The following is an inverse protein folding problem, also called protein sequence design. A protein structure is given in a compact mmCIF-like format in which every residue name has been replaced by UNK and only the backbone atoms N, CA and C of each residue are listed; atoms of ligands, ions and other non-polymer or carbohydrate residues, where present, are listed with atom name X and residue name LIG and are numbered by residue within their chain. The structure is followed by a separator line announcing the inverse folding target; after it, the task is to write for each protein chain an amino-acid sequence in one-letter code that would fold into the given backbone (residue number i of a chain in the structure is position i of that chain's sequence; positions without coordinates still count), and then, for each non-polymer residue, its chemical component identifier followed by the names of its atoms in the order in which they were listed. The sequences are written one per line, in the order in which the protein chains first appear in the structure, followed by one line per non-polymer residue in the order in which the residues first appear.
data_IF_444613159846
#
_entry.id   IF_444613159846
#
_cell.length_a   1.000
_cell.length_b   1.000
_cell.length_c   1.000
_cell.angle_alpha   90.00
_cell.angle_beta   90.00
_cell.angle_gamma   90.00
#
_symmetry.space_group_name_H-M   'P 1'
#
loop_
_entity.id
_entity.type
_entity.pdbx_description
1 polymer ?
#
# COMPACT_ATOMS: atom_id res chain seq x y z
N UNK A 1 25.40 10.91 -2.99
CA UNK A 1 24.43 11.63 -2.88
C UNK A 1 23.17 11.22 -3.31
N UNK A 2 22.06 10.42 -3.05
CA UNK A 2 20.64 10.12 -3.81
C UNK A 2 19.72 11.15 -2.76
N UNK A 3 19.48 12.75 -4.35
CA UNK A 3 18.40 12.86 -3.51
C UNK A 3 17.04 12.42 -3.06
N UNK A 4 16.23 12.64 -1.83
CA UNK A 4 15.21 11.83 -1.24
C UNK A 4 13.85 12.35 -2.23
N UNK A 5 13.76 11.63 -2.81
CA UNK A 5 12.26 11.97 -3.94
C UNK A 5 10.78 12.03 -3.27
N UNK A 6 10.86 13.70 -3.24
CA UNK A 6 9.71 14.35 -1.94
C UNK A 6 8.41 13.76 -3.05
N UNK A 7 7.68 12.76 -2.07
CA UNK A 7 6.37 11.75 -2.77
C UNK A 7 5.73 12.58 -1.99
N UNK A 8 4.89 13.32 -2.51
CA UNK A 8 3.65 14.30 -2.25
C UNK A 8 3.01 13.35 -1.75
N UNK A 9 2.65 12.55 -0.70
CA UNK A 9 1.17 11.35 0.14
C UNK A 9 1.59 12.17 1.41
N UNK A 10 0.63 12.90 1.81
CA UNK A 10 0.32 12.92 3.31
C UNK A 10 -0.30 12.06 3.80
N UNK A 11 -0.07 10.82 3.03
CA UNK A 11 -0.95 9.82 4.68
C UNK A 11 0.01 8.62 4.40
N UNK A 12 0.80 8.65 3.42
CA UNK A 12 1.32 6.63 3.24
C UNK A 12 2.24 6.71 4.27
N UNK A 13 2.13 5.79 5.31
CA UNK A 13 3.69 6.28 7.03
C UNK A 13 3.90 4.55 6.15
N UNK A 14 5.06 4.54 5.05
CA UNK A 14 6.48 4.01 5.01
C UNK A 14 6.93 3.56 6.67
N UNK A 15 7.25 2.72 7.08
CA UNK A 15 7.85 1.95 8.07
C UNK A 15 9.68 2.50 7.49
N UNK A 16 10.08 3.16 7.82
CA UNK A 16 11.34 4.03 7.23
C UNK A 16 12.43 3.60 8.79
N UNK A 17 11.83 3.33 9.92
CA UNK A 17 12.85 3.43 10.68
C UNK A 17 13.15 1.80 11.37
N UNK A 18 12.38 0.92 10.76
CA UNK A 18 12.23 -0.52 11.08
C UNK A 18 13.69 -1.23 10.56
N UNK A 19 14.51 -1.86 11.89
CA UNK A 19 15.94 -2.04 11.60
C UNK A 19 16.31 -2.97 9.82
N UNK A 20 15.38 -3.50 9.63
CA UNK A 20 15.59 -4.05 8.20
C UNK A 20 15.72 -4.01 6.80
N UNK A 21 14.89 -2.25 6.76
CA UNK A 21 14.16 -1.39 5.64
C UNK A 21 15.34 -1.57 5.04
N UNK A 22 16.97 -0.63 5.27
CA UNK A 22 18.19 -0.33 4.71
C UNK A 22 18.43 -1.85 3.98
N UNK A 23 18.00 -2.64 4.27
CA UNK A 23 19.15 -3.79 3.89
C UNK A 23 17.76 -4.30 2.18
N UNK A 24 16.57 -4.13 2.94
CA UNK A 24 15.52 -4.21 1.47
C UNK A 24 15.85 -2.97 0.53
N UNK A 25 16.05 -1.67 1.05
CA UNK A 25 16.64 -0.77 0.27
C UNK A 25 17.63 -1.31 -0.48
N UNK A 26 18.97 -1.26 -0.04
CA UNK A 26 19.63 -1.69 -0.45
C UNK A 26 19.72 -2.91 -1.40
N UNK A 27 19.09 -3.99 -1.57
CA UNK A 27 18.75 -5.11 -2.20
C UNK A 27 17.79 -4.47 -3.76
N UNK A 28 17.06 -3.67 -3.47
CA UNK A 28 16.11 -3.25 -4.33
C UNK A 28 16.71 -2.09 -5.47
N UNK A 29 17.90 -1.30 -4.69
CA UNK A 29 18.68 -0.81 -5.56
C UNK A 29 19.50 -1.40 -6.29
N UNK A 30 19.83 -2.76 -5.92
CA UNK A 30 20.99 -3.81 -6.77
C UNK A 30 20.50 -4.28 -7.83
N UNK A 31 19.11 -3.84 -8.41
CA UNK A 31 18.52 -4.33 -9.33
C UNK A 31 17.81 -3.46 -10.34
N UNK A 32 18.51 -1.67 -10.04
CA UNK A 32 17.97 -1.14 -10.63
C UNK A 32 16.26 -1.04 -11.04
N UNK A 33 15.94 -1.33 -10.04
CA UNK A 33 14.17 -0.89 -9.57
C UNK A 33 13.55 0.29 -9.83
N UNK A 34 12.27 0.58 -10.84
CA UNK A 34 11.44 1.91 -10.96
C UNK A 34 11.02 2.16 -9.13
N UNK A 35 12.04 3.02 -8.96
CA UNK A 35 11.67 3.37 -7.77
C UNK A 35 10.04 4.66 -7.45
N UNK A 36 9.84 5.45 -8.73
CA UNK A 36 8.88 6.06 -8.37
C UNK A 36 7.32 4.71 -8.04
N UNK A 37 7.41 3.90 -9.54
CA UNK A 37 6.48 3.16 -9.43
C UNK A 37 6.31 2.31 -8.12
N UNK A 38 7.50 1.84 -7.50
CA UNK A 38 7.71 0.95 -6.45
C UNK A 38 7.22 1.49 -5.22
N UNK A 39 7.69 2.75 -4.62
CA UNK A 39 7.60 3.36 -3.60
C UNK A 39 6.16 3.79 -3.53
N UNK A 40 5.42 4.37 -4.83
CA UNK A 40 3.89 4.17 -5.09
C UNK A 40 3.07 3.02 -4.66
N UNK A 41 3.15 1.90 -5.09
CA UNK A 41 2.67 0.45 -5.01
C UNK A 41 2.98 0.36 -3.21
N UNK A 42 4.13 0.49 -2.70
CA UNK A 42 4.19 0.68 -1.36
C UNK A 42 3.32 0.94 -0.57
N UNK A 43 3.14 2.48 -1.18
CA UNK A 43 2.31 3.40 -0.46
C UNK A 43 0.62 2.76 -0.21
N UNK A 44 0.04 2.29 -1.43
CA UNK A 44 -1.08 2.25 -1.95
C UNK A 44 -1.53 0.69 -1.32
N UNK A 45 -0.24 -0.07 -1.09
CA UNK A 45 -0.76 -1.62 -0.75
C UNK A 45 -1.10 -0.58 1.27
N UNK A 46 0.27 0.32 1.80
CA UNK A 46 -0.05 0.19 3.31
C UNK A 46 -1.39 0.72 3.37
N UNK A 47 -1.99 2.03 2.62
CA UNK A 47 -2.89 2.22 2.81
C UNK A 47 -4.43 1.20 2.55
N UNK A 48 -4.37 0.18 1.74
CA UNK A 48 -5.26 -0.72 1.74
C UNK A 48 -5.04 -1.64 3.12
N UNK A 49 -3.82 -1.92 3.30
CA UNK A 49 -3.56 -2.53 4.78
C UNK A 49 -4.33 -1.82 5.65
N UNK A 50 -4.05 -1.13 6.05
CA UNK A 50 -4.43 0.05 7.05
C UNK A 50 -6.17 -0.06 7.11
N UNK A 51 -6.67 0.37 5.85
CA UNK A 51 -8.26 0.52 6.23
C UNK A 51 -9.21 -1.05 5.85
N UNK A 52 -7.90 -2.10 5.79
CA UNK A 52 -8.68 -3.38 5.83
C UNK A 52 -7.99 -3.93 7.06
N UNK A 53 -7.94 -3.17 8.24
CA UNK A 53 -7.36 -4.00 9.46
C UNK A 53 -8.58 -4.35 10.02
N UNK A 54 -9.81 -4.22 10.21
CA UNK A 54 -11.05 -4.32 10.72
C UNK A 54 -11.26 -5.73 10.28
N UNK A 55 -11.10 -5.80 9.20
CA UNK A 55 -11.29 -7.80 8.19
C UNK A 55 -10.57 -8.22 8.56
N UNK A 56 -9.06 -8.02 8.59
CA UNK A 56 -7.63 -9.29 8.20
C UNK A 56 -7.02 -8.71 9.67
N UNK A 57 -7.59 -8.25 10.89
CA UNK A 57 -6.72 -8.36 12.12
C UNK A 57 -5.05 -8.61 12.59
N UNK A 58 -4.12 -8.21 11.50
CA UNK A 58 -2.55 -8.45 11.29
C UNK A 58 -2.00 -7.31 11.83
N UNK A 59 -0.90 -7.46 12.46
CA UNK A 59 -0.17 -6.66 13.13
C UNK A 59 0.68 -5.86 12.06
N UNK A 60 1.56 -5.46 13.01
CA UNK A 60 2.68 -4.87 12.29
C UNK A 60 4.01 -5.39 11.46
N UNK A 61 4.23 -6.95 12.05
CA UNK A 61 5.15 -7.90 11.27
C UNK A 61 4.40 -7.42 9.82
N UNK A 62 2.94 -8.06 9.34
CA UNK A 62 2.38 -8.60 8.66
C UNK A 62 2.61 -7.34 7.34
N UNK A 63 2.38 -5.93 8.23
CA UNK A 63 2.62 -4.75 7.55
C UNK A 63 3.91 -4.74 6.79
N UNK A 64 5.03 -4.41 7.55
CA UNK A 64 6.27 -4.76 7.45
C UNK A 64 6.97 -5.87 5.90
N UNK A 65 6.12 -7.25 5.78
CA UNK A 65 6.37 -8.21 4.69
C UNK A 65 5.26 -7.48 3.92
N UNK A 66 4.53 -6.80 3.61
CA UNK A 66 4.20 -6.23 2.70
C UNK A 66 4.72 -5.35 2.34
N UNK A 67 5.09 -4.23 2.82
CA UNK A 67 5.92 -2.75 2.36
C UNK A 67 6.98 -3.18 1.62
N UNK A 68 7.47 -4.96 2.24
CA UNK A 68 8.98 -5.30 2.00
C UNK A 68 8.56 -5.69 0.30
N UNK A 69 7.28 -6.84 0.38
CA UNK A 69 7.11 -7.36 -1.25
C UNK A 69 6.79 -6.49 -2.14
N UNK A 70 5.71 -5.05 -2.06
CA UNK A 70 5.69 -4.28 -2.29
C UNK A 70 6.84 -3.17 -3.06
N UNK A 71 8.16 -3.24 -2.29
CA UNK A 71 8.91 -2.44 -2.71
C UNK A 71 9.97 -3.37 -3.67
N UNK A 72 9.91 -4.95 -3.32
CA UNK A 72 10.45 -5.81 -4.04
C UNK A 72 9.67 -6.78 -5.48
N UNK A 73 8.20 -5.98 -5.82
CA UNK A 73 7.81 -6.42 -6.04
C UNK A 73 8.04 -7.12 -8.16
N UNK A 74 8.62 -5.93 -8.44
CA UNK A 74 8.94 -5.93 -10.20
C UNK A 74 10.86 -6.32 -9.77
N UNK A 75 11.48 -6.61 -9.06
CA UNK A 75 12.97 -6.38 -8.99
C UNK A 75 13.58 -7.43 -10.40
N UNK A 76 12.76 -8.50 -10.67
CA UNK A 76 12.97 -9.92 -11.76
C UNK A 76 12.82 -9.56 -12.99
N UNK A 77 12.36 -7.77 -13.23
CA UNK A 77 12.48 -7.14 -14.30
C UNK A 77 13.65 -6.70 -15.15
N UNK A 78 14.58 -6.43 -14.62
CA UNK A 78 16.17 -6.75 -14.87
C UNK A 78 16.52 -8.17 -15.53
N UNK A 79 16.12 -9.43 -15.69
CA UNK A 79 15.94 -10.25 -16.15
C UNK A 79 15.18 -10.23 -18.13
N UNK A 80 14.99 -8.71 -18.03
CA UNK A 80 14.06 -8.73 -19.86
C UNK A 80 12.99 -9.55 -19.80
N UNK A 81 12.70 -10.08 -18.83
CA UNK A 81 11.28 -11.97 -19.19
C UNK A 81 10.12 -11.43 -18.93
N UNK A 82 9.37 -11.84 -19.61
CA UNK A 82 7.35 -12.18 -19.62
C UNK A 82 6.98 -12.78 -18.39
N UNK A 83 8.31 -13.16 -17.40
CA UNK A 83 8.01 -13.87 -16.35
C UNK A 83 8.66 -13.55 -14.78
N UNK A 84 8.84 -11.81 -14.72
CA UNK A 84 9.27 -11.51 -13.86
C UNK A 84 8.74 -11.29 -12.74
N UNK A 85 7.73 -11.54 -12.61
CA UNK A 85 7.16 -11.93 -11.03
C UNK A 85 7.77 -13.31 -10.49
N UNK A 86 7.88 -14.45 -11.42
CA UNK A 86 8.72 -15.83 -10.79
C UNK A 86 10.08 -15.00 -10.70
N UNK A 87 10.95 -14.58 -11.47
CA UNK A 87 12.42 -13.87 -10.74
C UNK A 87 12.37 -13.07 -9.70
N UNK A 88 11.46 -12.43 -9.27
CA UNK A 88 11.59 -11.65 -8.29
C UNK A 88 11.00 -12.51 -7.06
N UNK A 89 10.51 -13.19 -6.82
CA UNK A 89 10.27 -14.12 -5.81
C UNK A 89 11.23 -15.09 -5.82
N UNK A 90 12.30 -15.43 -6.87
CA UNK A 90 13.60 -16.52 -6.67
C UNK A 90 14.43 -15.26 -6.24
N UNK A 91 14.38 -14.01 -6.62
CA UNK A 91 16.03 -13.33 -6.05
C UNK A 91 15.23 -12.66 -4.79
N UNK A 92 13.91 -12.41 -4.28
CA UNK A 92 13.78 -11.93 -2.90
C UNK A 92 13.78 -13.51 -1.95
N UNK A 93 13.64 -15.03 -2.38
CA UNK A 93 13.54 -16.13 -1.39
C UNK A 93 14.87 -16.24 -1.03
N UNK A 94 16.10 -16.08 -2.33
CA UNK A 94 17.68 -16.15 -2.36
C UNK A 94 18.74 -15.18 -1.68
N UNK A 95 17.77 -13.79 -1.48
CA UNK A 95 18.72 -12.61 -1.16
C UNK A 95 19.02 -13.07 0.59
N UNK A 96 20.34 -12.30 1.19
CA UNK A 96 20.48 -12.38 2.17
C UNK A 96 19.97 -11.62 2.75
N UNK A 97 18.50 -10.88 3.20
CA UNK A 97 18.07 -10.09 3.97
C UNK A 97 17.92 -10.52 5.32
N UNK A 98 18.42 -10.08 6.16
CA UNK A 98 18.07 -10.52 7.80
C UNK A 98 16.38 -10.90 8.28
N UNK A 99 15.79 -11.53 7.62
CA UNK A 99 14.65 -12.19 7.87
C UNK A 99 14.71 -13.83 7.64
N UNK A 100 13.81 -14.40 8.87
CA UNK A 100 13.31 -15.65 8.47
C UNK A 100 13.19 -15.96 7.21
N UNK A 101 13.57 -17.57 6.84
CA UNK A 101 13.53 -18.38 5.82
C UNK A 101 12.39 -17.84 5.09
N UNK A 102 11.02 -18.34 6.47
CA UNK A 102 9.74 -18.18 6.18
C UNK A 102 9.15 -17.04 5.89
N UNK A 103 9.80 -15.78 6.91
CA UNK A 103 9.10 -14.15 6.19
C UNK A 103 9.96 -14.30 4.60
N UNK A 104 11.23 -14.57 4.26
CA UNK A 104 11.86 -14.55 2.85
C UNK A 104 10.37 -15.01 1.89
N UNK A 105 10.31 -16.13 2.15
CA UNK A 105 9.34 -16.58 1.05
C UNK A 105 8.07 -16.28 1.32
N UNK A 106 7.13 -15.71 2.40
CA UNK A 106 6.13 -15.37 1.89
C UNK A 106 5.97 -13.89 1.52
N UNK A 107 7.12 -13.15 1.69
CA UNK A 107 7.66 -11.68 0.67
C UNK A 107 7.42 -12.13 -1.01
N UNK A 108 8.66 -13.18 -0.91
CA UNK A 108 8.82 -13.89 -2.52
C UNK A 108 7.16 -14.54 -3.46
N UNK A 109 6.41 -15.09 -2.42
CA UNK A 109 5.24 -15.10 -2.49
C UNK A 109 4.37 -14.50 -2.85
N UNK A 110 3.78 -13.55 -2.25
CA UNK A 110 3.51 -12.12 -2.47
C UNK A 110 3.73 -11.75 -3.52
N UNK A 111 5.14 -10.94 -3.39
CA UNK A 111 5.16 -10.42 -5.00
C UNK A 111 5.49 -10.89 -5.92
N UNK A 112 5.13 -12.26 -6.32
CA UNK A 112 4.79 -13.56 -7.16
C UNK A 112 3.28 -13.06 -7.84
N UNK A 113 2.57 -12.74 -6.93
CA UNK A 113 1.42 -13.14 -7.22
C UNK A 113 0.46 -11.76 -7.24
N UNK A 114 1.55 -10.79 -7.44
CA UNK A 114 1.40 -9.16 -8.08
C UNK A 114 0.16 -9.27 -9.29
N UNK A 115 0.58 -10.38 -10.52
CA UNK A 115 0.64 -10.58 -11.71
C UNK A 115 0.31 -12.01 -12.12
N UNK A 116 -0.63 -12.62 -13.21
CA UNK A 116 -0.42 -13.94 -13.63
C UNK A 116 -1.24 -14.87 -12.47
N UNK A 117 -1.09 -16.11 -12.16
CA UNK A 117 -1.74 -16.98 -11.52
C UNK A 117 -1.46 -17.06 -10.52
N UNK A 118 -3.22 -16.87 -9.57
CA UNK A 118 -3.35 -17.34 -8.22
C UNK A 118 -2.79 -18.12 -7.57
N UNK A 119 -2.26 -18.19 -6.44
CA UNK A 119 -1.85 -19.52 -5.26
C UNK A 119 -2.35 -20.49 -5.30
N UNK A 120 -1.67 -21.17 -5.81
CA UNK A 120 -1.76 -23.11 -5.41
C UNK A 120 -1.15 -24.03 -5.18
N UNK A 121 -1.07 -25.34 -4.64
CA UNK A 121 -0.48 -25.90 -4.24
C UNK A 121 0.96 -26.51 -5.20
N UNK A 122 0.59 -26.76 -6.61
CA UNK A 122 1.57 -26.73 -7.66
C UNK A 122 2.98 -25.43 -7.00
N UNK A 123 2.86 -24.86 -6.54
CA UNK A 123 3.88 -23.76 -7.13
C UNK A 123 4.70 -23.99 -5.34
N UNK A 124 6.00 -24.21 -5.63
CA UNK A 124 7.10 -24.85 -4.87
C UNK A 124 7.34 -24.02 -3.74
N UNK A 125 7.46 -22.92 -3.85
CA UNK A 125 7.34 -21.43 -2.50
C UNK A 125 6.46 -21.53 -1.69
N UNK A 126 5.18 -21.61 -2.13
CA UNK A 126 4.04 -21.31 -1.31
C UNK A 126 3.33 -22.47 -0.65
N UNK A 127 4.01 -24.24 -1.30
CA UNK A 127 3.50 -25.63 -0.87
C UNK A 127 4.16 -25.47 0.46
N UNK A 128 5.34 -24.48 0.29
CA UNK A 128 6.33 -25.40 1.98
C UNK A 128 6.08 -24.12 3.23
N UNK A 129 4.77 -23.52 2.43
CA UNK A 129 4.28 -22.63 3.77
C UNK A 129 2.90 -23.36 4.44
N UNK A 130 3.11 -23.18 5.93
CA UNK A 130 2.10 -23.91 6.74
C UNK A 130 0.58 -22.94 6.61
N UNK A 131 -0.32 -23.72 6.98
CA UNK A 131 -1.63 -22.85 6.36
C UNK A 131 -1.56 -21.41 7.29
N UNK A 132 -1.78 -20.94 8.11
CA UNK A 132 -1.75 -19.47 8.41
C UNK A 132 -0.57 -18.75 7.73
N UNK A 133 0.63 -19.17 7.54
CA UNK A 133 1.73 -18.20 6.40
C UNK A 133 1.37 -18.50 5.00
N UNK A 134 0.50 -19.25 4.33
CA UNK A 134 -0.71 -19.68 2.90
C UNK A 134 -1.78 -18.54 3.01
N UNK A 135 -2.40 -18.06 4.36
CA UNK A 135 -3.28 -17.52 4.35
C UNK A 135 -2.62 -16.18 4.69
N UNK A 136 -2.06 -15.86 5.22
CA UNK A 136 -1.17 -14.51 4.84
C UNK A 136 -0.84 -14.04 3.77
N UNK A 137 0.11 -14.97 2.96
CA UNK A 137 0.55 -14.52 1.25
C UNK A 137 -0.29 -14.23 0.64
N UNK A 138 -1.60 -14.95 0.85
CA UNK A 138 -2.79 -15.15 -0.28
C UNK A 138 -3.75 -12.67 -0.02
N UNK A 139 -3.65 -12.53 1.56
CA UNK A 139 -3.51 -11.74 1.72
C UNK A 139 -3.43 -10.75 1.33
N UNK A 140 -1.23 -10.77 1.60
CA UNK A 140 -0.50 -9.57 1.19
C UNK A 140 -0.15 -9.29 -0.52
N UNK A 141 -0.66 -10.91 -0.50
CA UNK A 141 -0.60 -10.99 -2.35
C UNK A 141 -1.75 -9.87 -3.05
N UNK A 142 -2.75 -10.27 -2.78
CA UNK A 142 -3.87 -9.58 -2.63
C UNK A 142 -4.27 -8.32 -2.22
N UNK A 143 -3.98 -7.47 -1.69
CA UNK A 143 -3.45 -6.39 -1.30
C UNK A 143 -2.66 -5.91 -2.39
N UNK A 144 -0.79 -6.00 -2.79
CA UNK A 144 -0.06 -5.61 -3.61
C UNK A 144 -0.38 -6.24 -4.89
N UNK A 145 -1.69 -6.65 -5.18
CA UNK A 145 -2.18 -6.95 -6.44
C UNK A 145 -2.76 -5.84 -6.99
N UNK A 146 -3.92 -5.16 -6.08
CA UNK A 146 -4.58 -4.24 -6.14
C UNK A 146 -4.31 -3.13 -6.14
N UNK A 147 -3.07 -3.12 -5.57
CA UNK A 147 -1.79 -1.69 -4.99
C UNK A 147 -1.29 -1.54 -6.51
N UNK A 148 -0.73 -2.55 -7.43
CA UNK A 148 0.06 -2.39 -8.31
C UNK A 148 -0.81 -2.26 -9.60
N UNK A 149 -2.27 -2.75 -9.31
CA UNK A 149 -3.35 -2.35 -10.30
C UNK A 149 -3.73 -1.12 -10.42
N UNK A 150 -3.73 -0.25 -9.40
CA UNK A 150 -3.76 0.98 -9.09
C UNK A 150 -2.50 1.98 -9.85
N UNK A 151 -1.52 1.56 -9.55
CA UNK A 151 -0.86 2.54 -10.23
C UNK A 151 -0.32 1.79 -11.72
N UNK A 152 -0.91 1.19 -12.44
CA UNK A 152 -0.65 -0.10 -13.51
C UNK A 152 -0.17 1.22 -14.89
N UNK A 153 -0.52 2.84 -14.76
CA UNK A 153 0.30 3.39 -15.84
C UNK A 153 1.72 4.10 -15.56
N UNK A 154 1.90 3.42 -14.40
CA UNK A 154 3.37 3.72 -13.46
C UNK A 154 3.47 5.81 -13.54
N UNK A 155 2.46 6.71 -13.46
CA UNK A 155 2.18 7.65 -13.22
C UNK A 155 1.38 8.56 -11.44
N UNK A 156 1.21 7.48 -10.60
CA UNK A 156 1.00 7.72 -9.34
C UNK A 156 -0.16 8.50 -9.30
N UNK A 157 -1.17 8.30 -10.20
CA UNK A 157 -2.26 9.03 -10.51
C UNK A 157 -3.08 8.69 -9.18
N UNK A 158 -3.32 7.88 -8.58
CA UNK A 158 -4.30 7.61 -6.90
C UNK A 158 -3.09 8.33 -6.23
N UNK A 159 -4.26 9.03 -5.06
CA UNK A 159 -3.48 10.20 -4.59
C UNK A 159 -4.23 9.85 -3.09
N UNK A 160 -5.36 9.56 -2.90
CA UNK A 160 -6.29 8.83 -2.08
C UNK A 160 -6.78 7.55 -2.03
N UNK A 161 -7.33 6.95 -1.03
CA UNK A 161 -8.02 5.65 -1.35
C UNK A 161 -8.51 5.74 0.35
N UNK A 162 -9.87 5.27 0.51
CA UNK A 162 -10.41 4.90 1.35
C UNK A 162 -11.76 3.22 1.06
N UNK A 163 -11.56 2.51 2.13
CA UNK A 163 -12.03 1.38 2.16
C UNK A 163 -13.80 1.34 2.86
N UNK A 164 -14.80 1.30 2.30
CA UNK A 164 -15.96 1.08 3.34
C UNK A 164 -17.15 -0.24 3.21
N UNK A 165 -16.88 -0.73 4.13
CA UNK A 165 -17.89 -1.99 3.56
C UNK A 165 -19.57 -1.76 3.94
N UNK A 166 -19.83 -2.00 2.61
CA UNK A 166 -21.55 -1.88 2.32
C UNK A 166 -22.32 -3.48 2.55
N UNK A 167 -23.14 -3.38 3.13
CA UNK A 167 -23.54 -4.58 2.91
C UNK A 167 -22.37 -6.00 3.17
N UNK A 168 -23.16 -6.79 1.84
CA UNK A 168 -22.05 -7.79 1.75
C UNK A 168 -20.49 -7.59 0.63
N UNK A 169 -20.88 -6.15 -0.23
CA UNK A 169 -19.43 -5.53 -0.50
C UNK A 169 -18.61 -4.82 0.01
N UNK A 170 -17.77 -4.78 -0.22
CA UNK A 170 -16.21 -3.92 -0.22
C UNK A 170 -16.56 -2.78 -0.98
N UNK A 171 -16.41 -1.53 -0.22
CA UNK A 171 -15.89 -0.24 -1.89
C UNK A 171 -15.05 -0.12 -2.17
N UNK A 172 -13.86 0.17 -2.47
CA UNK A 172 -12.94 1.20 -2.71
C UNK A 172 -12.32 2.76 -3.19
N UNK A 173 -12.76 3.48 -2.59
CA UNK A 173 -12.98 4.74 -3.12
C UNK A 173 -11.50 5.28 -3.08
N UNK A 174 -11.36 5.55 -4.21
CA UNK A 174 -9.97 6.29 -4.66
C UNK A 174 -10.09 7.67 -5.27
N UNK A 175 -9.20 8.71 -4.67
CA UNK A 175 -9.17 10.44 -5.68
C UNK A 175 -7.61 9.93 -6.33
N UNK A 176 -8.23 10.75 -7.57
CA UNK A 176 -7.27 10.62 -8.52
C UNK A 176 -7.27 12.13 -9.75
N UNK A 177 -5.60 12.34 -9.74
CA UNK A 177 -5.19 13.47 -10.54
C UNK A 177 -5.76 13.07 -11.56
N UNK A 178 -6.07 12.59 -12.34
CA UNK A 178 -6.60 11.95 -13.52
C UNK A 178 -7.14 10.53 -13.76
N UNK A 179 -8.44 10.48 -14.33
CA UNK A 179 -8.82 9.12 -14.55
C UNK A 179 -7.66 8.01 -15.01
N UNK A 180 -8.28 7.47 -14.47
CA UNK A 180 -7.32 5.99 -14.70
C UNK A 180 -7.68 5.48 -15.99
N UNK A 181 -6.93 4.99 -16.48
CA UNK A 181 -6.72 4.52 -18.19
C UNK A 181 -7.71 2.61 -17.53
N UNK A 182 -8.17 2.65 -16.84
CA UNK A 182 -8.87 1.06 -16.59
C UNK A 182 -9.97 0.49 -17.63
N UNK A 183 -9.16 -1.13 -17.64
CA UNK A 183 -10.48 -1.74 -18.46
C UNK A 183 -11.18 -2.60 -17.15
N UNK A 184 -11.94 -2.87 -17.37
CA UNK A 184 -13.14 -3.89 -16.38
C UNK A 184 -12.34 -5.17 -16.18
N UNK A 185 -11.76 -5.50 -17.13
CA UNK A 185 -10.91 -7.17 -17.21
C UNK A 185 -10.30 -7.02 -16.27
N UNK A 186 -9.59 -6.02 -16.46
CA UNK A 186 -8.01 -5.79 -15.74
C UNK A 186 -8.28 -5.35 -14.32
N UNK A 187 -9.57 -4.44 -13.72
CA UNK A 187 -9.47 -4.57 -12.64
C UNK A 187 -10.27 -5.63 -12.25
N UNK A 188 -11.00 -6.29 -12.41
CA UNK A 188 -11.12 -7.95 -12.56
C UNK A 188 -10.33 -9.08 -11.65
N UNK A 189 -9.21 -8.71 -12.73
CA UNK A 189 -8.29 -9.76 -12.42
C UNK A 189 -6.83 -9.37 -11.29
N UNK A 190 -7.57 -7.92 -10.71
CA UNK A 190 -6.76 -7.21 -9.99
C UNK A 190 -7.12 -7.45 -8.53
N UNK A 191 -8.33 -7.90 -8.44
CA UNK A 191 -8.96 -7.73 -7.33
C UNK A 191 -9.61 -9.12 -6.95
N UNK A 192 -9.48 -10.23 -7.78
CA UNK A 192 -9.82 -11.37 -7.92
C UNK A 192 -9.37 -12.40 -6.40
N UNK A 193 -7.98 -12.06 -6.22
CA UNK A 193 -7.31 -12.38 -5.15
C UNK A 193 -7.91 -11.78 -3.88
N UNK A 194 -8.38 -10.62 -3.54
CA UNK A 194 -7.95 -10.04 -2.44
C UNK A 194 -9.92 -10.47 -2.47
N UNK A 195 -10.84 -10.62 -3.30
CA UNK A 195 -12.02 -10.83 -2.64
C UNK A 195 -11.96 -12.79 -2.61
N UNK A 196 -11.73 -13.49 -3.22
CA UNK A 196 -10.97 -14.85 -2.07
C UNK A 196 -10.56 -14.50 -0.77
N UNK A 197 -10.13 -13.92 -0.56
CA UNK A 197 -9.50 -13.97 0.81
C UNK A 197 -10.24 -13.27 1.94
N UNK A 198 -10.83 -11.94 1.63
CA UNK A 198 -11.93 -11.65 1.92
C UNK A 198 -13.38 -12.16 2.37
N UNK A 199 -13.78 -12.93 1.07
CA UNK A 199 -15.27 -13.23 1.07
C UNK A 199 -16.22 -12.77 0.51
N UNK A 200 -15.39 -11.26 -0.20
CA UNK A 200 -16.69 -10.31 -0.58
C UNK A 200 -16.25 -9.52 -1.95
N UNK A 201 -17.01 -9.63 -2.71
CA UNK A 201 -17.11 -8.63 -4.03
C UNK A 201 -16.24 -7.20 -3.47
N UNK A 202 -15.30 -6.87 -4.14
CA UNK A 202 -14.81 -5.51 -4.18
C UNK A 202 -15.54 -4.91 -5.75
N UNK A 203 -15.44 -3.51 -5.06
CA UNK A 203 -15.80 -2.59 -6.13
C UNK A 203 -14.75 -1.62 -5.86
N UNK A 204 -14.47 -1.15 -7.34
CA UNK A 204 -13.38 0.43 -7.48
C UNK A 204 -14.25 1.16 -7.76
N UNK A 205 -13.68 2.51 -7.14
CA UNK A 205 -14.40 3.56 -7.71
C UNK A 205 -13.45 4.94 -8.04
N UNK A 206 -13.04 5.46 -8.55
CA UNK A 206 -12.06 6.39 -8.91
C UNK A 206 -12.84 7.68 -9.45
N UNK A 207 -12.84 8.41 -8.38
CA UNK A 207 -12.81 10.09 -9.01
C UNK A 207 -11.79 11.36 -9.15
N UNK A 208 -12.18 12.16 -9.46
CA UNK A 208 -11.34 12.96 -9.75
C UNK A 208 -11.37 13.87 -8.62
N UNK A 209 -9.97 14.48 -8.34
CA UNK A 209 -9.50 15.12 -6.61
C UNK A 209 -10.90 16.25 -6.91
N UNK A 210 -11.41 16.81 -7.87
CA UNK A 210 -12.04 18.61 -7.96
C UNK A 210 -13.90 17.83 -7.93
N UNK A 211 -14.03 16.39 -8.38
CA UNK A 211 -15.50 15.76 -8.85
C UNK A 211 -15.96 15.12 -7.76
N UNK A 212 -15.03 15.16 -6.22
CA UNK A 212 -15.65 14.69 -5.14
C UNK A 212 -16.70 15.35 -4.39
N UNK A 213 -17.28 16.58 -4.76
CA UNK A 213 -17.03 17.62 -3.87
C UNK A 213 -18.88 17.72 -3.76
N UNK A 214 -19.45 16.48 -4.41
CA UNK A 214 -21.29 16.87 -3.69
C UNK A 214 -21.68 14.97 -3.34
N UNK A 215 -20.86 14.31 -3.27
CA UNK A 215 -21.28 13.00 -2.14
C UNK A 215 -20.28 12.09 -1.41
N UNK A 216 -19.02 12.64 -1.70
CA UNK A 216 -18.05 11.73 -0.44
C UNK A 216 -17.12 12.83 0.08
N UNK A 217 -17.40 14.43 -0.21
CA UNK A 217 -16.04 14.92 0.75
C UNK A 217 -16.39 14.61 2.08
N UNK A 218 -17.84 14.51 2.58
CA UNK A 218 -18.08 14.46 4.28
C UNK A 218 -17.39 13.00 4.54
N UNK A 219 -17.42 12.04 4.21
CA UNK A 219 -16.48 10.64 4.69
C UNK A 219 -14.84 10.65 4.84
N UNK A 220 -14.52 11.23 3.64
CA UNK A 220 -12.95 11.53 3.52
C UNK A 220 -12.47 12.85 4.86
N UNK A 221 -13.28 13.58 5.14
CA UNK A 221 -12.79 14.89 5.82
C UNK A 221 -13.09 14.50 7.03
N UNK A 222 -14.47 13.50 7.79
CA UNK A 222 -14.56 12.40 8.53
C UNK A 222 -13.47 12.01 8.85
N UNK A 223 -12.57 11.59 8.04
CA UNK A 223 -11.89 10.14 8.17
C UNK A 223 -10.18 10.92 8.18
N UNK A 224 -10.33 12.36 7.95
CA UNK A 224 -8.73 13.13 8.09
C UNK A 224 -9.02 13.37 9.55
N UNK A 225 -9.83 13.84 10.32
CA UNK A 225 -10.32 14.09 11.20
C UNK A 225 -10.13 13.24 12.11
N UNK A 226 -10.17 11.80 11.83
CA UNK A 226 -9.74 10.86 12.87
C UNK A 226 -8.53 10.09 12.79
N UNK A 227 -8.03 10.51 12.05
CA UNK A 227 -6.77 9.76 11.91
C UNK A 227 -5.25 10.65 11.42
N UNK A 228 -5.37 11.93 12.30
CA UNK A 228 -4.02 12.62 12.36
C UNK A 228 -3.77 12.01 13.44
N UNK A 229 -2.84 10.76 13.75
CA UNK A 229 -1.73 10.53 14.79
C UNK A 229 -1.26 11.60 15.34
N UNK A 230 -1.26 12.19 16.60
CA UNK A 230 -0.51 12.67 17.83
C UNK A 230 0.88 12.40 17.84
N UNK A 231 1.86 13.07 17.27
CA UNK A 231 3.44 12.44 17.60
C UNK A 231 3.71 12.38 19.30
N UNK A 232 4.19 11.05 19.07
CA UNK A 232 4.49 10.47 20.75
C UNK A 232 5.22 12.21 21.84
N UNK A 233 4.52 11.56 22.64
CA UNK A 233 4.90 13.08 23.69
C UNK A 233 6.10 13.30 24.12
N UNK A 234 6.95 14.33 23.46
CA UNK A 234 8.32 14.39 23.72
C UNK A 234 8.31 15.80 23.17
N UNK A 235 8.72 16.73 24.04
CA UNK A 235 8.64 17.87 23.93
C UNK A 235 7.99 19.34 24.04
N UNK A 236 7.15 19.05 24.95
CA UNK A 236 6.47 20.28 25.42
C UNK A 236 7.49 20.92 25.99
N UNK A 237 8.21 22.17 25.83
CA UNK A 237 8.55 23.51 25.61
C UNK A 237 9.49 23.94 24.61
N UNK A 238 8.70 25.52 24.11
CA UNK A 238 9.20 27.12 23.68
C UNK A 238 8.42 27.34 22.71
N UNK A 239 7.81 28.84 23.63
CA UNK A 239 7.35 29.46 23.23
C UNK A 239 7.87 29.99 21.74
N UNK A 240 6.84 31.13 21.16
CA UNK A 240 6.63 32.25 20.69
C UNK A 240 5.40 32.81 20.46
N UNK A 241 4.48 33.51 21.38
CA UNK A 241 5.03 35.32 21.17
C UNK A 241 4.90 35.46 20.28
N UNK A 242 3.78 36.23 19.85
CA UNK A 242 3.69 37.51 19.01
C UNK A 242 2.50 37.51 18.09
N UNK A 243 1.08 38.33 19.09
CA UNK A 243 1.08 39.87 18.99
C UNK A 243 -0.44 39.29 17.89
N UNK A 244 -1.50 39.40 17.70
CA UNK A 244 -2.85 40.54 17.21
C UNK A 244 -3.14 40.82 18.42
N UNK A 245 -3.46 42.29 18.84
CA UNK A 245 -3.99 43.34 19.44
C UNK A 245 -5.47 43.40 18.92
N UNK A 246 -6.02 43.64 19.52
CA UNK A 246 -7.72 44.64 19.90
C UNK A 246 -8.98 43.55 20.04
N UNK A 247 -9.34 44.07 21.42
CA UNK A 247 -10.92 44.07 21.72
C UNK A 247 -10.88 45.37 22.56
N UNK A 248 -12.14 46.52 22.78
CA UNK A 248 -13.60 45.41 22.47
C UNK A 248 -14.39 46.33 22.15
N UNK A 249 -15.26 45.78 22.23
CA UNK A 249 -16.62 45.94 21.57
C UNK A 249 -17.59 46.95 22.31
N UNK A 250 -18.00 48.31 21.01
CA UNK A 250 -18.57 49.37 21.66
C UNK A 250 -20.34 49.03 21.67
N UNK A 251 -21.06 48.80 23.02
CA UNK A 251 -22.33 49.81 23.13
C UNK A 251 -23.67 49.40 22.49
N UNK A 252 -24.43 48.83 23.19
CA UNK A 252 -26.17 49.14 23.35
C UNK A 252 -26.21 47.84 24.70
N UNK A 253 -26.78 49.10 25.63
CA UNK A 253 -28.39 49.76 25.37
C UNK A 253 -29.63 48.05 25.44
#
# INVERSE_FOLDING_TARGET
MAMPVSLPMSNCHIDQEHPHWPYVLCLASSFDYDAAHAHQVVCLSLMLFDELQDLHGRDETARFLLQTAALLHDIGRCDGSPNHHKASQRYIVQAPLPFGATHRRIIGCAARYHRGPLPREGHRHYRRLDEPDRALTCLLGGILRLADGLDHSHRSLVTQLTCEVRGARMQVCCATRRPLPWSHARAADKVSLLEQVLGRPILIDCAREGDLTLRQADQVRSWLVRHRRRPPAALADARTVNDVVEEPAGSAA
#
